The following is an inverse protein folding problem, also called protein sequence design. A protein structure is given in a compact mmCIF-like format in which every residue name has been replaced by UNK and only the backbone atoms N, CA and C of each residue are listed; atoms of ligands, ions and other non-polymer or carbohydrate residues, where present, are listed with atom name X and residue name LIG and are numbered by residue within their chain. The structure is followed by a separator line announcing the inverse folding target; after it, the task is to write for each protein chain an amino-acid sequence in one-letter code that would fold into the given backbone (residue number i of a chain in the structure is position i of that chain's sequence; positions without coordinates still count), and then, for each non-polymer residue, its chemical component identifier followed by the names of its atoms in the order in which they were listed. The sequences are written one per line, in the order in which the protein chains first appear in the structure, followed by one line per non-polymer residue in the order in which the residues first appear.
data_IF_957444593474
#
_entry.id   IF_957444593474
#
_cell.length_a   1.000
_cell.length_b   1.000
_cell.length_c   1.000
_cell.angle_alpha   90.00
_cell.angle_beta   90.00
_cell.angle_gamma   90.00
#
_symmetry.space_group_name_H-M   'P 1'
#
loop_
_entity.id
_entity.type
_entity.pdbx_description
1 polymer ?
#
# COMPACT_ATOMS: atom_id res chain seq x y z
N UNK A 1 13.15 -18.52 18.30
CA UNK A 1 13.21 -18.93 16.95
C UNK A 1 12.80 -17.83 16.26
N UNK A 2 13.66 -17.65 15.10
CA UNK A 2 13.65 -16.32 13.66
C UNK A 2 13.49 -16.82 12.75
N UNK A 3 12.83 -16.41 11.54
CA UNK A 3 13.49 -16.32 10.36
C UNK A 3 13.38 -14.76 9.64
N UNK A 4 14.75 -14.74 8.34
CA UNK A 4 15.02 -13.90 8.03
C UNK A 4 13.93 -13.90 6.43
N UNK A 5 13.96 -12.78 6.04
CA UNK A 5 13.43 -12.03 4.66
C UNK A 5 14.45 -12.04 3.82
N UNK A 6 15.24 -12.95 3.68
CA UNK A 6 16.70 -12.63 2.57
C UNK A 6 17.12 -13.75 1.63
N UNK A 7 16.25 -13.11 0.09
CA UNK A 7 16.52 -13.16 -0.65
C UNK A 7 17.36 -12.09 -1.52
N UNK A 8 16.91 -11.00 -1.04
CA UNK A 8 17.87 -9.66 -1.32
C UNK A 8 18.25 -8.77 0.02
N UNK A 9 19.51 -8.45 0.31
CA UNK A 9 19.49 -7.72 1.25
C UNK A 9 18.65 -6.73 1.52
N UNK A 10 17.76 -6.32 2.10
CA UNK A 10 16.47 -5.61 1.83
C UNK A 10 15.79 -4.94 3.73
N UNK A 11 16.24 -4.31 3.64
CA UNK A 11 15.61 -3.80 5.09
C UNK A 11 13.69 -3.69 5.01
N UNK A 12 13.47 -4.70 5.93
CA UNK A 12 11.81 -5.18 6.30
C UNK A 12 11.66 -4.01 6.28
N UNK A 13 10.22 -3.15 5.91
CA UNK A 13 9.34 -2.03 6.05
C UNK A 13 7.79 -2.37 6.46
N UNK A 14 7.67 -3.36 6.01
CA UNK A 14 5.61 -3.68 6.62
C UNK A 14 5.43 -5.37 6.48
N UNK A 15 4.58 -5.64 7.13
CA UNK A 15 4.32 -7.42 6.40
C UNK A 15 2.74 -6.90 6.29
N UNK A 16 1.96 -7.33 5.40
CA UNK A 16 0.40 -7.47 4.73
C UNK A 16 0.97 -9.22 4.43
N UNK A 17 -0.87 -9.71 5.16
CA UNK A 17 -1.68 -10.97 5.28
C UNK A 17 -2.47 -10.97 4.09
N UNK A 18 -2.29 -11.32 2.97
CA UNK A 18 -3.43 -11.22 1.99
C UNK A 18 -3.09 -12.94 1.43
N UNK A 19 -4.94 -13.80 1.34
CA UNK A 19 -5.43 -14.97 0.91
C UNK A 19 -4.34 -16.09 1.63
N UNK A 20 -4.46 -15.78 3.12
CA UNK A 20 -3.27 -17.15 3.84
C UNK A 20 -1.92 -16.93 4.19
N UNK A 21 -1.20 -15.82 2.91
CA UNK A 21 0.39 -15.94 3.15
C UNK A 21 0.46 -14.56 3.80
N UNK A 22 1.62 -14.29 4.33
CA UNK A 22 2.33 -13.38 4.76
C UNK A 22 3.23 -13.09 3.98
N UNK A 23 3.09 -11.35 3.17
CA UNK A 23 3.89 -10.83 2.45
C UNK A 23 4.64 -9.73 3.29
N UNK A 24 6.15 -9.64 3.16
CA UNK A 24 7.13 -9.07 3.95
C UNK A 24 7.51 -7.88 2.67
N UNK A 25 7.25 -6.85 3.29
CA UNK A 25 7.80 -6.11 2.09
C UNK A 25 8.48 -5.15 2.58
N UNK A 26 10.32 -4.87 2.19
CA UNK A 26 10.83 -4.94 2.14
C UNK A 26 11.07 -3.08 1.63
N UNK A 27 12.28 -2.25 1.54
CA UNK A 27 12.77 -1.04 0.78
C UNK A 27 12.57 -1.35 -0.48
N UNK A 28 12.89 -2.49 -1.48
CA UNK A 28 13.13 -3.01 -2.65
C UNK A 28 12.18 -4.04 -3.19
N UNK A 29 11.90 -4.45 -2.08
CA UNK A 29 11.19 -6.51 -2.96
C UNK A 29 10.23 -6.97 -1.70
N UNK A 30 9.81 -7.47 -2.33
CA UNK A 30 8.48 -7.88 -1.32
C UNK A 30 8.34 -9.68 -1.48
N UNK A 31 8.37 -10.81 -0.08
CA UNK A 31 9.16 -11.95 -0.34
C UNK A 31 7.43 -12.33 0.16
N UNK A 32 7.16 -13.14 -0.60
CA UNK A 32 5.52 -14.47 0.31
C UNK A 32 6.01 -15.22 1.00
N UNK A 33 5.20 -15.46 1.82
CA UNK A 33 5.51 -16.67 3.06
C UNK A 33 4.31 -17.37 3.71
N UNK A 34 4.09 -18.73 3.80
CA UNK A 34 3.45 -19.40 3.60
C UNK A 34 2.97 -20.32 5.23
N UNK A 35 2.88 -20.17 6.47
CA UNK A 35 2.07 -20.91 7.19
C UNK A 35 2.02 -22.36 6.61
N UNK A 36 3.10 -23.19 7.36
CA UNK A 36 2.95 -24.76 7.13
C UNK A 36 3.21 -25.66 8.57
N UNK A 37 2.45 -24.48 9.40
CA UNK A 37 2.39 -25.11 11.22
C UNK A 37 3.53 -26.17 11.14
N UNK A 38 4.91 -25.78 11.33
CA UNK A 38 5.95 -25.94 12.27
C UNK A 38 5.99 -25.65 13.59
N UNK A 39 6.57 -26.65 14.37
CA UNK A 39 6.81 -26.25 16.02
C UNK A 39 7.84 -25.19 16.60
N UNK A 40 9.05 -24.83 15.76
CA UNK A 40 10.00 -24.24 15.86
C UNK A 40 9.35 -22.77 15.08
N UNK A 41 9.58 -22.68 13.32
CA UNK A 41 9.31 -21.45 13.02
C UNK A 41 8.38 -21.71 11.72
N UNK A 42 7.18 -21.48 11.91
CA UNK A 42 5.88 -22.15 11.18
C UNK A 42 6.05 -21.44 9.62
N UNK A 43 6.92 -20.73 9.45
CA UNK A 43 6.21 -19.87 8.07
C UNK A 43 7.66 -20.49 6.95
N UNK A 44 7.31 -20.39 5.77
CA UNK A 44 7.76 -21.00 4.28
C UNK A 44 7.95 -20.16 3.48
N UNK A 45 8.71 -19.89 3.12
CA UNK A 45 9.20 -18.62 1.46
C UNK A 45 8.40 -19.60 0.85
N UNK A 46 7.39 -19.11 0.08
CA UNK A 46 6.34 -19.68 -1.12
C UNK A 46 7.52 -19.53 -2.68
N UNK A 47 8.11 -18.93 -2.47
CA UNK A 47 9.40 -18.74 -3.89
C UNK A 47 8.54 -17.75 -4.88
N UNK A 48 7.57 -16.72 -3.86
CA UNK A 48 7.26 -15.60 -4.58
C UNK A 48 8.16 -14.35 -4.48
N UNK A 49 8.40 -13.96 -5.27
CA UNK A 49 9.35 -12.52 -4.95
C UNK A 49 8.79 -11.36 -6.47
N UNK A 50 8.25 -10.47 -5.59
CA UNK A 50 8.33 -8.86 -6.22
C UNK A 50 9.48 -8.26 -6.16
N UNK A 51 9.77 -7.81 -7.51
CA UNK A 51 10.33 -6.64 -7.43
C UNK A 51 9.87 -4.96 -7.18
N UNK A 52 9.69 -4.74 -6.39
CA UNK A 52 8.72 -3.66 -5.86
C UNK A 52 8.98 -3.45 -4.18
N UNK A 53 9.74 -2.82 -3.44
CA UNK A 53 9.43 -2.19 -2.42
C UNK A 53 8.39 -1.57 -2.02
N UNK A 54 8.45 -1.15 -0.94
CA UNK A 54 7.37 0.21 -0.21
C UNK A 54 8.16 1.07 -0.12
N UNK A 55 8.26 2.42 0.23
CA UNK A 55 8.70 3.75 0.47
C UNK A 55 7.83 4.36 1.18
N UNK A 56 6.26 3.77 1.54
CA UNK A 56 5.04 4.36 2.83
C UNK A 56 4.77 3.01 3.32
N UNK A 57 5.32 2.90 4.33
CA UNK A 57 4.70 1.84 5.02
C UNK A 57 3.10 1.85 5.64
N UNK A 58 2.72 2.92 6.11
CA UNK A 58 1.46 3.29 6.53
C UNK A 58 0.60 3.06 5.15
N UNK A 59 0.93 2.95 3.59
CA UNK A 59 0.24 3.37 2.84
C UNK A 59 -0.24 1.63 2.03
N UNK A 60 0.38 0.70 2.71
CA UNK A 60 0.56 -1.00 2.70
C UNK A 60 -0.60 -1.18 2.95
N UNK A 61 -2.14 -1.65 2.16
CA UNK A 61 -3.15 -2.00 2.06
C UNK A 61 -3.98 -2.98 1.51
N UNK A 62 -4.77 -4.07 2.06
CA UNK A 62 -5.08 -4.96 1.60
C UNK A 62 -6.83 -4.24 0.61
N UNK A 63 -7.08 -4.71 -0.17
CA UNK A 63 -8.12 -4.30 -1.44
C UNK A 63 -8.95 -5.44 -2.23
N UNK A 64 -10.15 -5.64 -1.98
CA UNK A 64 -10.73 -6.86 -2.65
C UNK A 64 -9.81 -8.27 -2.63
N UNK A 65 -9.22 -8.44 -3.67
CA UNK A 65 -8.36 -9.18 -4.79
C UNK A 65 -7.16 -9.17 -4.93
N UNK A 66 -6.27 -8.00 -3.99
CA UNK A 66 -5.45 -7.69 -3.88
C UNK A 66 -4.80 -6.66 -2.59
N UNK A 67 -3.90 -6.10 -2.97
CA UNK A 67 -2.85 -5.04 -2.03
C UNK A 67 -2.47 -4.17 -3.10
N UNK A 68 -2.60 -3.13 -2.21
CA UNK A 68 -2.21 -1.51 -2.89
C UNK A 68 -1.06 -1.10 -2.03
N UNK A 69 -0.25 -0.66 -2.65
CA UNK A 69 1.17 0.40 -1.35
C UNK A 69 1.65 1.27 -2.53
N UNK A 70 2.32 2.60 -2.04
CA UNK A 70 3.29 3.23 -2.82
C UNK A 70 4.85 2.80 -2.23
N UNK A 71 5.58 2.73 -3.64
CA UNK A 71 6.95 2.25 -3.34
C UNK A 71 7.11 2.42 -5.01
N UNK A 72 8.46 1.35 -5.02
CA UNK A 72 9.11 1.08 -6.27
C UNK A 72 10.46 -0.23 -5.97
N UNK A 73 10.58 -0.64 -7.31
CA UNK A 73 12.37 -0.95 -7.59
C UNK A 73 13.10 -0.29 -7.06
N UNK A 74 14.78 -1.06 -6.94
CA UNK A 74 15.86 -0.04 -7.13
C UNK A 74 15.72 0.89 -7.76
N UNK A 75 16.09 2.20 -7.71
CA UNK A 75 16.37 3.36 -8.27
C UNK A 75 15.13 3.33 -8.94
N UNK A 76 13.78 3.39 -8.91
CA UNK A 76 12.97 3.66 -9.45
C UNK A 76 11.87 5.04 -8.68
N UNK A 77 11.36 5.58 -9.27
CA UNK A 77 10.62 6.78 -8.52
C UNK A 77 9.42 6.30 -7.71
N UNK A 78 8.81 6.70 -6.47
CA UNK A 78 7.67 6.46 -5.70
C UNK A 78 6.31 6.51 -7.10
N UNK A 79 5.54 5.47 -6.86
CA UNK A 79 4.42 5.12 -7.37
C UNK A 79 3.01 4.58 -6.75
N UNK A 80 1.85 4.36 -7.06
CA UNK A 80 0.70 3.71 -6.46
C UNK A 80 1.20 2.31 -7.06
N UNK A 81 1.52 0.75 -6.69
CA UNK A 81 1.05 -0.34 -7.47
C UNK A 81 0.10 -1.54 -6.51
N UNK A 82 -0.21 -2.20 -7.12
CA UNK A 82 -0.90 -2.67 -6.42
C UNK A 82 -0.20 -4.42 -7.72
N UNK A 83 -1.03 -5.85 -6.45
CA UNK A 83 -0.87 -6.73 -6.87
C UNK A 83 -1.26 -7.91 -7.49
N UNK A 84 -0.80 -7.96 -8.43
CA UNK A 84 -1.24 -8.47 -10.02
C UNK A 84 -1.14 -9.94 -10.29
N UNK A 85 -1.93 -10.90 -10.13
CA UNK A 85 -1.42 -12.22 -9.71
C UNK A 85 -0.14 -12.45 -9.13
N UNK A 86 1.04 -12.86 -9.33
CA UNK A 86 2.54 -12.88 -8.95
C UNK A 86 3.28 -11.86 -9.30
N UNK A 87 2.77 -10.41 -9.88
CA UNK A 87 3.60 -9.65 -10.03
C UNK A 87 2.95 -8.40 -9.46
N UNK A 88 3.44 -7.06 -9.96
CA UNK A 88 3.04 -5.88 -9.28
C UNK A 88 2.47 -5.15 -10.81
N UNK A 89 1.68 -4.42 -10.57
CA UNK A 89 0.96 -3.40 -11.76
C UNK A 89 1.13 -2.08 -11.48
N UNK A 90 1.45 -1.19 -11.91
CA UNK A 90 1.23 -0.01 -11.91
C UNK A 90 -0.36 0.73 -12.05
N UNK A 91 -0.79 1.44 -10.60
CA UNK A 91 -1.54 1.72 -10.98
C UNK A 91 -2.19 3.96 -10.96
N UNK A 92 -0.83 4.11 -10.19
CA UNK A 92 -1.00 5.65 -10.31
C UNK A 92 -0.53 6.23 -11.91
N UNK A 93 -0.89 7.57 -12.12
CA UNK A 93 -1.18 7.65 -13.52
C UNK A 93 0.42 8.97 -12.76
N UNK A 94 0.97 9.18 -14.48
CA UNK A 94 1.83 10.80 -14.13
C UNK A 94 1.74 11.51 -13.48
N UNK A 95 0.72 12.38 -13.67
CA UNK A 95 0.55 13.60 -12.45
C UNK A 95 0.70 13.35 -10.94
N UNK A 96 0.07 12.10 -10.57
CA UNK A 96 0.22 11.42 -9.15
C UNK A 96 1.91 11.38 -8.93
N UNK A 97 2.46 10.20 -10.07
CA UNK A 97 3.92 9.62 -9.85
C UNK A 97 4.72 11.19 -9.19
N UNK A 98 4.47 12.50 -10.11
CA UNK A 98 5.11 13.57 -10.09
C UNK A 98 5.13 14.02 -8.73
N UNK A 99 3.67 14.20 -7.85
CA UNK A 99 3.38 14.64 -6.60
C UNK A 99 4.32 13.61 -5.76
N UNK A 100 4.09 12.53 -5.95
CA UNK A 100 5.06 11.82 -5.17
C UNK A 100 6.58 11.83 -4.83
N UNK A 101 7.04 11.84 -6.06
CA UNK A 101 8.58 12.03 -6.61
C UNK A 101 8.73 13.70 -5.57
N UNK A 102 7.84 14.71 -5.47
CA UNK A 102 8.10 15.75 -4.86
C UNK A 102 8.39 15.59 -3.38
N UNK A 103 8.15 14.27 -2.71
CA UNK A 103 7.84 14.00 -1.31
C UNK A 103 9.46 13.71 -0.98
N UNK A 104 9.81 14.62 0.06
CA UNK A 104 10.90 13.52 0.80
C UNK A 104 10.82 12.32 1.56
N UNK A 105 11.75 11.39 2.04
CA UNK A 105 11.22 10.30 2.71
C UNK A 105 10.87 10.13 3.84
N UNK A 106 10.89 11.17 4.73
CA UNK A 106 10.19 11.69 6.20
C UNK A 106 8.04 11.70 5.42
N UNK A 107 8.55 12.53 4.36
CA UNK A 107 6.85 13.07 4.52
C UNK A 107 6.05 11.18 3.46
N UNK A 108 7.10 10.90 3.03
CA UNK A 108 6.55 9.15 2.03
C UNK A 108 6.04 8.79 3.62
N UNK A 109 6.93 8.42 4.17
CA UNK A 109 7.08 7.53 5.76
C UNK A 109 5.71 8.10 6.18
N UNK A 110 5.14 9.22 5.86
CA UNK A 110 3.93 9.49 6.81
C UNK A 110 2.82 9.46 6.37
N UNK A 111 2.63 8.73 4.76
CA UNK A 111 1.38 8.74 4.13
C UNK A 111 0.97 7.98 4.53
N UNK A 112 -0.52 7.58 4.25
CA UNK A 112 -1.35 6.36 4.88
C UNK A 112 -2.19 6.25 4.22
N UNK A 113 -2.67 5.09 4.17
CA UNK A 113 -4.10 5.06 3.33
C UNK A 113 -5.04 4.26 3.78
N UNK A 114 -6.69 4.56 3.28
CA UNK A 114 -7.58 3.68 3.87
C UNK A 114 -8.44 3.20 2.93
N UNK A 115 -9.83 2.29 3.23
CA UNK A 115 -10.24 1.86 2.21
C UNK A 115 -11.83 1.85 2.60
N UNK A 116 -12.88 2.22 1.71
CA UNK A 116 -14.25 2.07 2.29
C UNK A 116 -15.25 1.70 1.24
N UNK A 117 -16.36 1.09 1.02
CA UNK A 117 -17.60 0.68 0.20
C UNK A 117 -18.45 1.31 0.21
N UNK A 118 -19.19 1.86 -0.92
CA UNK A 118 -20.06 3.13 -0.91
C UNK A 118 -21.44 2.92 -2.00
N UNK A 119 -21.79 2.80 -2.04
CA UNK A 119 -23.32 2.20 -3.56
C UNK A 119 -22.29 1.35 -4.00
N UNK A 120 -22.21 0.61 -3.93
CA UNK A 120 -21.35 -0.50 -5.14
C UNK A 120 -20.32 -0.45 -5.49
N UNK A 121 -19.56 0.76 -5.64
CA UNK A 121 -18.48 1.14 -5.15
C UNK A 121 -17.07 0.75 -4.16
N UNK A 122 -16.16 0.29 -4.59
CA UNK A 122 -14.96 0.27 -3.43
C UNK A 122 -13.75 1.43 -3.96
N UNK A 123 -13.10 2.08 -2.70
CA UNK A 123 -12.46 2.83 -2.49
C UNK A 123 -11.13 3.00 -2.01
N UNK A 124 -9.76 3.46 -2.55
CA UNK A 124 -8.89 3.67 -1.68
C UNK A 124 -8.25 4.75 -1.76
N UNK A 125 -8.05 5.01 -0.41
CA UNK A 125 -7.39 6.61 -0.01
C UNK A 125 -6.06 6.79 0.00
N UNK A 126 -5.34 7.27 -0.20
CA UNK A 126 -3.90 7.90 0.20
C UNK A 126 -3.89 9.03 0.43
N UNK A 127 -3.40 9.53 1.74
CA UNK A 127 -3.58 10.63 2.28
C UNK A 127 -1.79 11.45 2.35
N UNK A 128 -1.34 11.91 1.70
CA UNK A 128 -0.29 12.80 1.64
C UNK A 128 -0.28 14.03 2.58
N UNK A 129 0.75 14.68 3.00
CA UNK A 129 0.84 15.65 3.51
C UNK A 129 -0.03 16.97 2.77
N UNK A 130 -0.53 17.43 1.78
CA UNK A 130 -1.05 18.63 1.27
C UNK A 130 -2.12 18.29 0.47
N UNK A 131 -2.66 16.72 -0.26
CA UNK A 131 -3.44 15.98 -0.73
C UNK A 131 -4.07 14.94 -0.75
N UNK A 132 -5.05 14.44 -0.65
CA UNK A 132 -5.34 13.14 -1.18
C UNK A 132 -6.18 12.54 -1.91
N UNK A 133 -5.39 11.58 -2.78
CA UNK A 133 -5.94 10.89 -3.64
C UNK A 133 -7.08 9.74 -3.50
N UNK A 134 -7.89 9.48 -4.06
CA UNK A 134 -8.42 8.43 -3.88
C UNK A 134 -8.51 7.20 -5.33
N UNK A 135 -8.49 6.41 -5.53
CA UNK A 135 -9.28 5.25 -6.64
C UNK A 135 -10.00 4.56 -6.04
N UNK A 136 -10.94 4.82 -7.53
CA UNK A 136 -12.35 4.18 -7.24
C UNK A 136 -11.91 2.60 -8.16
N UNK A 137 -11.69 1.76 -7.39
CA UNK A 137 -11.65 -0.14 -7.56
C UNK A 137 -12.72 0.00 -8.86
N UNK A 138 -14.02 0.33 -9.08
CA UNK A 138 -15.06 -0.10 -9.72
C UNK A 138 -14.81 0.51 -11.22
N UNK A 139 -14.77 2.02 -11.36
CA UNK A 139 -14.41 2.81 -12.26
C UNK A 139 -12.97 2.63 -12.90
N UNK A 140 -12.10 2.16 -12.01
CA UNK A 140 -10.33 2.85 -12.29
C UNK A 140 -10.22 4.22 -12.76
N UNK A 141 -10.65 5.11 -11.73
CA UNK A 141 -10.32 5.94 -12.14
C UNK A 141 -9.59 6.89 -10.54
N UNK A 142 -8.81 7.54 -10.90
CA UNK A 142 -8.28 8.72 -9.64
C UNK A 142 -9.35 10.15 -9.43
N UNK A 143 -9.28 10.21 -8.33
CA UNK A 143 -10.23 11.94 -7.88
C UNK A 143 -9.33 12.25 -6.42
N UNK A 144 -9.46 13.54 -6.51
CA UNK A 144 -8.69 14.15 -5.43
C UNK A 144 -9.90 14.11 -4.04
N UNK A 145 -9.69 14.31 -3.04
CA UNK A 145 -10.61 14.72 -1.91
C UNK A 145 -9.74 15.69 -1.02
N UNK A 146 -10.48 16.78 -0.50
CA UNK A 146 -9.95 17.54 0.19
C UNK A 146 -10.79 18.40 1.37
N UNK A 147 -10.32 18.51 1.98
CA UNK A 147 -11.64 19.34 3.64
C UNK A 147 -10.98 20.67 3.80
N UNK A 148 -11.96 21.65 3.87
CA UNK A 148 -11.11 22.88 3.76
C UNK A 148 -11.48 23.08 5.54
N UNK A 149 -10.01 23.55 6.23
CA UNK A 149 -10.07 24.07 7.23
C UNK A 149 -8.95 25.38 7.70
N UNK A 150 -10.37 26.50 8.39
CA UNK A 150 -10.02 27.71 8.59
C UNK A 150 -10.23 28.32 7.03
N UNK A 151 -10.86 27.80 6.31
CA UNK A 151 -10.86 28.42 5.08
C UNK A 151 -9.71 28.30 3.80
N UNK A 152 -8.96 27.60 4.63
CA UNK A 152 -8.13 26.57 3.70
C UNK A 152 -8.17 25.45 3.12
N UNK A 153 -7.90 25.19 1.72
CA UNK A 153 -8.13 23.77 1.54
C UNK A 153 -6.58 23.05 1.56
N UNK A 154 -7.13 21.56 1.97
CA UNK A 154 -5.89 21.07 2.32
C UNK A 154 -6.42 19.58 1.88
N UNK A 155 -5.57 18.32 2.75
CA UNK A 155 -5.82 16.97 2.77
C UNK A 155 -7.03 16.54 3.07
N UNK A 156 -7.54 15.67 2.50
CA UNK A 156 -8.79 15.19 3.55
C UNK A 156 -8.72 14.52 4.72
N UNK A 157 -9.60 15.33 5.87
CA UNK A 157 -9.14 14.93 7.27
C UNK A 157 -9.33 13.85 7.75
N UNK A 158 -9.81 12.76 6.94
CA UNK A 158 -10.28 11.36 7.72
C UNK A 158 -8.94 10.66 8.02
N UNK A 159 -8.34 10.30 9.04
CA UNK A 159 -7.41 9.76 9.52
C UNK A 159 -7.36 8.22 9.62
N UNK A 160 -8.77 7.98 9.39
CA UNK A 160 -8.70 6.18 9.39
C UNK A 160 -10.11 5.99 9.23
N UNK A 161 -10.44 4.73 8.31
CA UNK A 161 -12.07 4.60 8.24
C UNK A 161 -11.98 2.66 8.94
N UNK A 162 -13.68 2.46 9.16
CA UNK A 162 -13.62 1.32 9.37
C UNK A 162 -14.99 1.10 9.14
N UNK A 163 -15.25 0.13 8.64
CA UNK A 163 -16.77 0.04 8.17
C UNK A 163 -17.33 -1.07 9.35
N UNK A 164 -18.37 -0.62 9.79
CA UNK A 164 -19.44 -1.30 10.64
C UNK A 164 -20.72 -1.29 10.64
N UNK A 165 -21.82 -2.39 10.61
CA UNK A 165 -23.15 -2.07 10.69
C UNK A 165 -23.48 -1.85 9.43
N UNK A 166 -22.92 -2.27 8.09
CA UNK A 166 -23.08 -1.56 6.92
C UNK A 166 -22.88 -0.27 7.27
N UNK A 167 -22.48 1.04 7.53
CA UNK A 167 -22.11 2.12 7.66
C UNK A 167 -20.34 2.05 7.98
N UNK A 168 -19.91 3.31 7.12
CA UNK A 168 -18.94 3.94 7.14
C UNK A 168 -18.54 5.23 8.12
#
# INVERSE_FOLDING_TARGET
DYGTAESDPDDTVAPVVFKNQLFIAGSETIEAFQNIGGTDFPFQRTGLFLQKGVYAPYSLINVQDSFMFIGGGSNESPAVWALSGNSTAKVSTVPIDSILQELSSDQLAAVFSWTYAQNGAYFVGFTLPTTTFVYDLTSKRWHERKSVVSGQLGAFRVASMVQAYNHV
#
